data_IF_567604722307
#
_entry.id   IF_567604722307
#
_cell.length_a   1.000
_cell.length_b   1.000
_cell.length_c   1.000
_cell.angle_alpha   90.00
_cell.angle_beta   90.00
_cell.angle_gamma   90.00
#
_symmetry.space_group_name_H-M   'P 1'
#
loop_
_entity.id
_entity.type
_entity.pdbx_description
1 polymer ?
#
# COMPACT_ATOMS: atom_id res chain seq x y z
N UNK A 1 27.78 0.16 -2.00
CA UNK A 1 27.44 -1.40 -3.08
C UNK A 1 26.84 -1.09 -3.81
N UNK A 2 27.17 -1.27 -4.99
CA UNK A 2 26.59 -0.92 -6.64
C UNK A 2 26.05 -2.13 -6.65
N UNK A 3 24.72 -2.63 -6.52
CA UNK A 3 24.61 -3.77 -7.13
C UNK A 3 24.64 -3.54 -8.66
N UNK A 4 25.43 -4.24 -9.26
CA UNK A 4 25.95 -4.11 -11.10
C UNK A 4 24.69 -4.23 -11.75
N UNK A 5 24.38 -3.75 -12.85
CA UNK A 5 23.58 -3.75 -13.64
C UNK A 5 23.46 -5.60 -13.64
N UNK A 6 22.09 -6.24 -14.22
CA UNK A 6 22.28 -7.66 -13.89
C UNK A 6 23.05 -8.32 -15.08
N UNK A 7 24.17 -8.00 -15.21
CA UNK A 7 24.76 -8.52 -16.73
C UNK A 7 24.97 -9.65 -17.02
N UNK A 8 23.49 -10.40 -17.09
CA UNK A 8 23.73 -12.19 -17.09
C UNK A 8 22.73 -12.69 -17.86
N UNK A 9 21.56 -11.82 -18.12
CA UNK A 9 20.35 -12.40 -19.03
C UNK A 9 20.42 -11.63 -20.25
N UNK A 10 20.88 -12.08 -21.46
CA UNK A 10 20.91 -11.91 -22.32
C UNK A 10 19.31 -12.30 -23.31
N UNK A 11 18.40 -12.36 -22.19
CA UNK A 11 17.03 -12.09 -22.66
C UNK A 11 16.15 -11.40 -21.63
N UNK A 12 16.76 -10.29 -20.61
CA UNK A 12 15.21 -9.82 -19.63
C UNK A 12 16.08 -8.47 -19.58
N UNK A 13 15.60 -8.05 -20.76
CA UNK A 13 15.99 -6.29 -20.89
C UNK A 13 14.61 -5.65 -19.82
N UNK A 14 15.25 -4.18 -19.59
CA UNK A 14 15.83 -3.87 -18.43
C UNK A 14 15.06 -4.13 -17.26
N UNK A 15 15.13 -4.89 -15.96
CA UNK A 15 14.70 -4.45 -14.80
C UNK A 15 16.06 -3.92 -14.42
N UNK A 16 15.51 -2.05 -13.95
CA UNK A 16 16.65 -1.85 -13.46
C UNK A 16 16.41 -1.38 -11.91
N UNK A 17 17.32 -2.37 -10.83
CA UNK A 17 17.57 -2.67 -10.06
C UNK A 17 18.38 -2.30 -9.61
N UNK A 18 18.42 -1.01 -8.20
CA UNK A 18 19.53 0.16 -7.92
C UNK A 18 19.30 0.60 -6.39
N UNK A 19 20.36 0.74 -6.07
CA UNK A 19 20.18 0.92 -4.22
C UNK A 19 20.43 2.72 -4.31
N UNK A 20 19.22 3.34 -3.60
CA UNK A 20 18.63 5.01 -3.87
C UNK A 20 20.69 5.16 -3.09
N UNK A 21 21.35 5.66 -3.69
CA UNK A 21 22.51 6.39 -3.40
C UNK A 21 22.35 7.52 -2.53
N UNK A 22 21.16 8.05 -1.90
CA UNK A 22 20.68 9.15 -0.93
C UNK A 22 20.20 8.28 0.59
N UNK A 23 19.94 7.06 -0.08
CA UNK A 23 19.37 6.33 1.04
C UNK A 23 19.65 4.62 1.26
N UNK A 24 21.49 4.08 1.24
CA UNK A 24 21.74 2.91 1.23
C UNK A 24 20.78 1.73 1.49
N UNK A 25 19.63 1.83 2.83
CA UNK A 25 18.90 0.85 2.50
C UNK A 25 17.89 0.65 2.06
N UNK A 26 17.76 1.32 1.21
CA UNK A 26 16.50 1.49 0.24
C UNK A 26 16.75 0.61 -0.74
N UNK A 27 16.22 -0.40 -1.24
CA UNK A 27 16.02 -0.79 -2.58
C UNK A 27 15.17 -0.08 -3.36
N UNK A 28 15.56 0.22 -4.65
CA UNK A 28 14.26 0.81 -6.12
C UNK A 28 14.50 -0.25 -6.96
N UNK A 29 13.20 -0.58 -7.38
CA UNK A 29 13.31 -1.38 -8.64
C UNK A 29 11.87 -0.89 -9.83
N UNK A 30 12.60 -0.48 -10.54
CA UNK A 30 11.80 0.24 -11.93
C UNK A 30 11.93 -1.06 -12.77
N UNK A 31 10.95 -1.58 -12.79
CA UNK A 31 10.49 -2.73 -13.74
C UNK A 31 9.89 -1.99 -14.64
N UNK A 32 10.05 -2.40 -16.79
CA UNK A 32 9.21 -1.92 -17.67
C UNK A 32 8.91 -3.16 -18.27
N UNK A 33 7.54 -2.93 -18.65
CA UNK A 33 6.71 -4.14 -19.94
C UNK A 33 6.63 -5.78 -19.34
N UNK A 34 5.36 -6.29 -19.63
CA UNK A 34 4.94 -7.02 -19.22
C UNK A 34 4.47 -8.03 -17.36
N UNK A 35 3.84 -8.86 -17.38
CA UNK A 35 4.00 -9.69 -16.10
C UNK A 35 5.27 -9.98 -15.54
N UNK A 36 5.50 -9.20 -14.30
CA UNK A 36 6.52 -9.36 -13.53
C UNK A 36 6.84 -9.66 -12.14
N UNK A 37 5.61 -10.73 -11.68
CA UNK A 37 5.51 -11.47 -10.62
C UNK A 37 7.01 -12.31 -10.70
N UNK A 38 6.84 -13.49 -11.77
CA UNK A 38 8.12 -14.13 -11.87
C UNK A 38 9.51 -13.33 -12.03
N UNK A 39 9.54 -12.39 -12.66
CA UNK A 39 11.03 -11.76 -12.62
C UNK A 39 11.02 -11.45 -11.05
N UNK A 40 10.49 -10.35 -10.60
CA UNK A 40 10.73 -10.16 -9.01
C UNK A 40 11.13 -11.98 -7.86
N UNK A 41 10.20 -12.81 -8.66
CA UNK A 41 10.89 -13.51 -7.27
C UNK A 41 11.96 -14.52 -8.05
N UNK A 42 12.57 -14.24 -9.01
CA UNK A 42 14.06 -14.33 -10.20
C UNK A 42 14.66 -13.73 -9.04
N UNK A 43 14.73 -12.26 -9.06
CA UNK A 43 15.82 -11.32 -8.59
C UNK A 43 15.57 -11.50 -6.99
N UNK A 44 14.34 -11.22 -6.38
CA UNK A 44 14.95 -11.51 -4.96
C UNK A 44 15.48 -12.77 -4.65
N UNK A 45 15.48 -14.03 -5.32
CA UNK A 45 16.17 -15.17 -5.28
C UNK A 45 17.41 -15.03 -5.34
N UNK A 46 18.38 -14.23 -6.23
CA UNK A 46 19.68 -13.33 -6.33
C UNK A 46 20.35 -12.65 -5.11
N UNK A 47 19.60 -12.41 -4.42
CA UNK A 47 19.84 -11.38 -3.12
C UNK A 47 20.55 -12.54 -2.27
N UNK A 48 21.48 -12.29 -1.79
CA UNK A 48 22.23 -12.76 -0.46
C UNK A 48 21.30 -12.21 0.58
N UNK A 49 21.70 -13.34 1.99
CA UNK A 49 20.24 -13.27 2.56
C UNK A 49 21.27 -11.98 3.65
N UNK A 50 22.16 -11.58 3.71
CA UNK A 50 22.73 -10.24 3.94
C UNK A 50 22.48 -9.18 3.90
N UNK A 51 22.49 -9.27 2.47
CA UNK A 51 21.75 -8.00 1.45
C UNK A 51 20.06 -7.83 1.87
N UNK A 52 19.37 -8.86 1.83
CA UNK A 52 18.03 -9.14 1.84
C UNK A 52 17.50 -8.50 3.77
N UNK A 53 18.37 -8.36 4.99
CA UNK A 53 18.62 -7.70 6.22
C UNK A 53 19.01 -6.22 5.76
N UNK A 54 19.84 -6.02 4.94
CA UNK A 54 19.80 -4.97 5.09
C UNK A 54 18.92 -3.67 4.49
N UNK A 55 18.16 -3.99 3.65
CA UNK A 55 17.16 -3.63 3.21
C UNK A 55 16.01 -3.09 4.25
N UNK A 56 15.69 -2.02 4.38
CA UNK A 56 14.68 -1.10 5.19
C UNK A 56 13.21 -0.83 4.58
N UNK A 57 13.79 -0.30 3.31
CA UNK A 57 12.84 0.16 2.37
C UNK A 57 12.80 -0.09 1.35
N UNK A 58 11.54 -0.17 0.57
CA UNK A 58 11.37 -1.00 -1.11
C UNK A 58 10.81 -0.05 -1.87
N UNK A 59 11.12 0.01 -2.95
CA UNK A 59 10.17 0.93 -4.07
C UNK A 59 10.17 -0.04 -5.24
N UNK A 60 8.60 -0.30 -5.54
CA UNK A 60 8.59 -1.29 -6.77
C UNK A 60 7.74 -0.08 -7.52
N UNK A 61 7.86 -0.22 -9.00
CA UNK A 61 7.68 1.30 -9.73
C UNK A 61 7.50 0.63 -11.27
N UNK A 62 6.28 1.01 -11.86
CA UNK A 62 6.28 0.27 -13.44
C UNK A 62 6.20 -0.76 -13.63
N UNK A 63 5.41 -1.97 -13.42
CA UNK A 63 5.45 -2.97 -13.60
C UNK A 63 3.69 -3.87 -13.36
N UNK A 64 3.44 -4.88 -14.22
CA UNK A 64 2.06 -5.27 -13.85
C UNK A 64 2.23 -6.55 -12.52
N UNK A 65 1.41 -6.50 -11.65
CA UNK A 65 1.87 -7.55 -11.15
C UNK A 65 0.59 -8.19 -11.16
N UNK A 66 0.46 -9.51 -10.97
CA UNK A 66 -1.14 -10.15 -11.66
C UNK A 66 -1.11 -11.54 -10.52
N UNK A 67 -0.44 -11.66 -9.30
CA UNK A 67 -0.24 -12.83 -8.54
C UNK A 67 0.51 -12.35 -7.17
N UNK A 68 0.87 -13.30 -6.47
CA UNK A 68 1.13 -13.02 -5.05
C UNK A 68 3.00 -12.81 -4.87
N UNK A 69 3.16 -11.52 -4.32
CA UNK A 69 4.48 -11.13 -4.01
C UNK A 69 4.53 -11.48 -3.07
N UNK A 70 6.06 -12.29 -2.99
CA UNK A 70 6.64 -12.96 -1.17
C UNK A 70 8.03 -11.42 -0.67
N UNK A 71 7.71 -11.18 0.12
CA UNK A 71 8.67 -10.08 1.22
C UNK A 71 8.99 -10.60 2.00
N UNK A 72 8.39 -12.09 2.71
CA UNK A 72 8.77 -11.96 3.94
C UNK A 72 10.21 -12.49 4.08
N UNK A 73 11.11 -12.89 3.04
CA UNK A 73 12.81 -12.41 3.25
C UNK A 73 13.20 -11.69 3.55
N UNK A 74 12.84 -10.26 3.71
CA UNK A 74 13.36 -9.05 3.55
C UNK A 74 13.06 -8.56 5.55
N UNK A 75 13.22 -9.28 6.10
CA UNK A 75 13.64 -9.23 7.46
C UNK A 75 13.12 -8.17 8.13
N UNK A 76 14.13 -7.12 7.67
CA UNK A 76 14.29 -5.66 8.33
C UNK A 76 13.61 -4.59 7.49
N UNK A 77 12.46 -5.00 6.40
CA UNK A 77 11.56 -4.32 5.76
C UNK A 77 10.49 -3.30 6.32
N UNK A 78 10.32 -2.39 6.67
CA UNK A 78 9.92 -1.20 7.79
C UNK A 78 8.56 -0.32 6.97
N UNK A 79 8.97 -0.38 5.38
CA UNK A 79 8.83 1.07 4.35
C UNK A 79 8.42 -0.20 2.98
N UNK A 80 7.62 -0.56 2.65
CA UNK A 80 7.23 -0.72 1.44
C UNK A 80 5.75 0.11 0.44
N UNK A 81 6.71 0.71 -1.01
CA UNK A 81 6.12 1.32 -1.88
C UNK A 81 6.28 0.83 -3.06
N UNK A 82 4.54 0.38 -3.41
CA UNK A 82 4.08 0.31 -5.12
C UNK A 82 3.54 1.27 -5.41
N UNK A 83 4.16 2.11 -6.84
CA UNK A 83 3.26 3.01 -7.74
C UNK A 83 3.65 3.06 -8.80
N UNK A 84 2.40 3.38 -9.77
CA UNK A 84 2.13 3.47 -11.42
C UNK A 84 2.46 1.73 -11.98
N UNK A 85 1.85 0.85 -10.88
CA UNK A 85 2.30 -0.12 -11.30
C UNK A 85 1.11 -0.96 -12.37
N UNK A 86 -0.15 -0.07 -13.14
CA UNK A 86 -1.56 -0.36 -13.74
C UNK A 86 -1.73 -1.79 -13.34
N UNK A 87 -1.59 -1.83 -11.63
CA UNK A 87 -2.07 -2.86 -11.26
C UNK A 87 -3.74 -3.20 -11.56
N UNK A 88 -4.01 -4.26 -12.43
CA UNK A 88 -5.28 -4.84 -12.96
C UNK A 88 -5.43 -5.98 -12.04
N UNK A 89 -6.47 -5.98 -10.62
CA UNK A 89 -6.96 -6.79 -9.83
C UNK A 89 -7.77 -8.09 -10.22
N UNK A 90 -8.20 -7.84 -11.43
CA UNK A 90 -8.30 -9.20 -11.98
C UNK A 90 -8.52 -10.95 -11.52
N UNK A 91 -7.54 -10.58 -10.83
CA UNK A 91 -6.11 -11.62 -10.37
C UNK A 91 -5.90 -11.97 -8.97
N UNK A 92 -6.84 -11.09 -7.76
CA UNK A 92 -6.44 -10.88 -6.73
C UNK A 92 -4.91 -10.77 -6.28
N UNK A 93 -4.62 -9.58 -6.32
CA UNK A 93 -3.03 -9.10 -5.69
C UNK A 93 -2.56 -9.50 -4.24
N UNK A 94 -2.02 -10.92 -4.47
CA UNK A 94 -1.88 -11.06 -2.49
C UNK A 94 -0.25 -10.44 -2.07
N UNK A 95 -0.19 -9.77 -0.87
CA UNK A 95 1.36 -9.58 -0.75
C UNK A 95 1.64 -10.43 0.24
N UNK A 96 2.86 -11.06 0.60
CA UNK A 96 3.21 -11.35 2.05
C UNK A 96 4.42 -10.83 2.48
N UNK A 97 3.64 -9.85 3.16
CA UNK A 97 4.65 -9.04 3.97
C UNK A 97 5.34 -9.33 5.55
N UNK A 98 6.84 -9.43 5.33
CA UNK A 98 7.29 -9.43 6.81
C UNK A 98 6.26 -8.71 8.45
N UNK A 99 6.51 -9.38 9.08
CA UNK A 99 6.41 -8.68 10.66
C UNK A 99 6.72 -7.03 11.03
N UNK A 100 7.90 -6.63 10.01
CA UNK A 100 8.19 -5.40 10.61
C UNK A 100 7.71 -4.40 9.87
N UNK A 101 7.14 -4.88 8.49
CA UNK A 101 6.08 -3.67 7.75
C UNK A 101 5.42 -2.78 8.47
N UNK A 102 5.51 -1.29 8.47
CA UNK A 102 4.51 -0.59 9.11
C UNK A 102 3.75 0.41 8.77
N UNK A 103 4.67 0.26 6.88
CA UNK A 103 4.22 1.46 6.23
C UNK A 103 4.09 1.01 4.73
N UNK A 104 2.43 0.78 4.68
CA UNK A 104 2.61 0.22 3.10
C UNK A 104 1.64 1.40 2.49
N UNK A 105 2.61 1.47 1.05
CA UNK A 105 2.07 2.64 -0.05
C UNK A 105 1.59 2.06 -1.07
N UNK A 106 0.42 2.02 -1.71
CA UNK A 106 -0.20 1.52 -2.77
C UNK A 106 -0.52 2.89 -3.74
N UNK A 107 -0.26 3.89 -4.00
CA UNK A 107 -0.29 4.90 -4.71
C UNK A 107 -0.15 5.01 -6.27
N UNK A 108 -1.63 5.59 -6.90
CA UNK A 108 -1.60 5.99 -8.32
C UNK A 108 -1.22 4.64 -9.31
N UNK A 109 -1.99 2.89 -8.60
CA UNK A 109 -2.30 2.01 -9.43
C UNK A 109 -3.80 1.84 -9.57
N UNK A 110 -4.16 0.64 -10.66
CA UNK A 110 -5.69 0.51 -10.77
C UNK A 110 -6.17 -0.22 -10.16
N UNK A 111 -6.25 -0.39 -8.75
CA UNK A 111 -6.45 -1.30 -7.43
C UNK A 111 -8.20 -1.34 -7.47
N UNK A 112 -9.03 -2.31 -7.82
CA UNK A 112 -10.13 -1.65 -7.96
C UNK A 112 -10.89 -2.32 -6.21
N UNK A 113 -10.04 -3.56 -5.79
CA UNK A 113 -9.51 -3.83 -4.35
C UNK A 113 -8.31 -3.96 -3.62
N UNK A 114 -8.78 -3.69 -2.22
CA UNK A 114 -7.34 -3.90 -1.30
C UNK A 114 -6.65 -5.25 -1.48
N UNK A 115 -5.65 -5.34 -2.29
CA UNK A 115 -5.08 -6.52 -1.84
C UNK A 115 -5.00 -7.43 -0.40
N UNK A 116 -4.82 -8.84 -0.73
CA UNK A 116 -5.15 -9.37 0.19
C UNK A 116 -3.33 -9.64 1.27
N UNK A 117 -3.17 -8.73 1.98
CA UNK A 117 -2.37 -8.72 2.96
C UNK A 117 -2.21 -9.64 3.55
N UNK A 118 -1.15 -10.41 4.15
CA UNK A 118 -0.85 -11.67 5.19
C UNK A 118 -0.52 -10.66 6.89
N UNK A 119 -1.40 -11.90 7.84
CA UNK A 119 -1.55 -11.10 8.87
C UNK A 119 -1.11 -10.99 9.95
N UNK A 120 0.75 -11.17 9.21
CA UNK A 120 1.78 -11.06 10.50
C UNK A 120 2.24 -9.64 10.65
N UNK A 121 2.11 -9.00 9.57
CA UNK A 121 2.21 -7.39 9.57
C UNK A 121 1.56 -6.67 10.56
N UNK A 122 2.39 -5.26 11.11
CA UNK A 122 1.30 -4.46 11.84
C UNK A 122 1.59 -3.12 11.52
N UNK A 123 0.39 -2.92 10.51
CA UNK A 123 0.62 -1.36 9.66
C UNK A 123 0.23 -0.45 10.35
N UNK A 124 0.78 0.56 10.40
CA UNK A 124 0.53 1.84 11.27
C UNK A 124 0.60 3.03 10.38
N UNK A 125 0.66 2.59 8.73
CA UNK A 125 0.08 3.53 7.56
C UNK A 125 -0.01 2.61 6.64
N UNK A 126 -1.12 3.08 5.79
CA UNK A 126 -1.67 2.33 4.98
C UNK A 126 -2.32 3.78 4.17
N UNK A 127 -1.68 3.76 2.62
CA UNK A 127 -1.95 4.83 1.41
C UNK A 127 -2.54 4.05 0.56
N UNK A 128 -3.84 4.23 -0.06
CA UNK A 128 -4.05 3.81 -1.39
C UNK A 128 -4.58 4.67 -2.08
N UNK A 129 -4.17 5.90 -2.31
CA UNK A 129 -5.01 6.80 -2.80
C UNK A 129 -4.79 6.82 -4.57
N UNK A 130 -5.57 7.75 -4.78
CA UNK A 130 -5.23 7.32 -5.95
C UNK A 130 -5.42 6.00 -7.22
N UNK A 131 -6.40 5.28 -6.64
CA UNK A 131 -6.59 3.99 -7.04
C UNK A 131 -8.38 3.72 -8.23
N UNK A 132 -9.08 2.66 -7.75
CA UNK A 132 -10.43 2.84 -8.81
C UNK A 132 -11.10 1.92 -7.67
N UNK A 133 -10.94 2.13 -6.31
CA UNK A 133 -11.19 1.17 -5.54
C UNK A 133 -12.62 1.20 -4.86
N UNK A 134 -13.76 0.37 -5.26
CA UNK A 134 -15.44 -0.26 -5.26
C UNK A 134 -15.69 0.02 -4.15
N UNK A 135 -14.73 -0.62 -3.42
CA UNK A 135 -15.09 -0.95 -1.54
C UNK A 135 -14.14 -1.09 -0.57
N UNK A 136 -13.76 -1.35 0.45
CA UNK A 136 -13.03 -2.16 1.66
C UNK A 136 -13.57 -3.18 1.52
N UNK A 137 -12.42 -4.19 2.13
CA UNK A 137 -12.52 -5.61 2.81
C UNK A 137 -13.24 -5.20 4.23
N UNK A 138 -13.32 -6.20 4.93
CA UNK A 138 -14.32 -6.08 6.13
C UNK A 138 -12.51 -6.02 7.04
N UNK A 139 -12.49 -4.69 7.33
CA UNK A 139 -11.28 -4.61 8.06
C UNK A 139 -11.14 -4.76 9.33
N UNK A 140 -12.22 -5.22 10.11
CA UNK A 140 -12.50 -6.08 11.57
C UNK A 140 -11.77 -7.41 11.37
N UNK A 141 -11.54 -7.71 10.18
CA UNK A 141 -11.02 -9.45 10.09
C UNK A 141 -9.40 -9.38 9.82
N UNK A 142 -9.04 -8.10 9.41
CA UNK A 142 -7.66 -8.23 8.66
C UNK A 142 -6.58 -7.61 9.88
N UNK A 143 -6.52 -8.67 10.99
CA UNK A 143 -5.54 -8.22 12.14
C UNK A 143 -4.24 -7.35 11.65
N UNK A 144 -3.72 -7.36 10.33
CA UNK A 144 -2.48 -6.42 9.89
C UNK A 144 -3.25 -4.98 10.16
N UNK A 145 -4.52 -4.33 10.07
CA UNK A 145 -4.50 -3.53 10.12
C UNK A 145 -4.91 -2.63 11.59
N UNK A 146 -5.07 -3.67 12.90
CA UNK A 146 -5.59 -2.93 13.81
C UNK A 146 -4.70 -2.26 14.71
N UNK A 147 -3.70 -2.00 14.22
CA UNK A 147 -2.42 -1.13 14.56
C UNK A 147 -2.34 0.44 13.88
N UNK A 148 -3.75 -0.14 12.34
CA UNK A 148 -3.16 1.57 11.59
C UNK A 148 -3.87 2.90 12.42
N UNK A 149 -2.95 3.29 12.25
CA UNK A 149 -2.97 5.45 12.59
C UNK A 149 -3.44 5.81 11.62
N UNK A 150 -2.98 5.84 10.11
CA UNK A 150 -3.07 6.67 9.02
C UNK A 150 -3.78 6.03 8.04
N UNK A 151 -4.92 5.70 7.51
CA UNK A 151 -5.54 5.17 6.61
C UNK A 151 -5.69 6.50 5.36
N UNK A 152 -5.46 6.59 3.94
CA UNK A 152 -5.32 7.05 2.78
C UNK A 152 -5.92 6.26 2.14
N UNK A 153 -7.05 6.86 1.32
CA UNK A 153 -7.84 5.84 0.11
C UNK A 153 -8.65 7.55 -0.42
N UNK A 154 -8.03 8.73 -0.67
CA UNK A 154 -8.55 9.51 -1.22
C UNK A 154 -8.26 9.43 -2.81
N UNK A 155 -9.37 10.28 -4.15
CA UNK A 155 -9.47 9.77 -5.18
C UNK A 155 -9.78 8.37 -5.44
N UNK A 156 -10.83 7.57 -5.16
CA UNK A 156 -10.93 5.93 -5.56
C UNK A 156 -12.56 6.36 -6.27
N UNK A 157 -13.53 5.06 -5.99
CA UNK A 157 -14.29 5.27 -6.25
C UNK A 157 -15.62 4.33 -5.19
N UNK A 158 -15.32 4.34 -3.55
CA UNK A 158 -15.87 4.06 -2.89
C UNK A 158 -17.31 4.79 -2.33
N UNK A 159 -18.33 3.94 -2.50
CA UNK A 159 -19.78 4.59 -2.03
C UNK A 159 -20.38 4.57 -1.13
N UNK A 160 -19.36 3.70 0.20
CA UNK A 160 -19.64 3.42 1.98
C UNK A 160 -18.08 3.44 2.41
N UNK A 161 -18.26 3.90 3.09
CA UNK A 161 -17.33 3.29 4.46
C UNK A 161 -17.80 2.21 5.18
N UNK A 162 -16.57 0.98 4.86
CA UNK A 162 -17.03 -0.14 6.08
C UNK A 162 -16.79 0.18 7.14
N UNK A 163 -17.18 -0.94 7.96
CA UNK A 163 -17.07 -0.31 9.68
C UNK A 163 -15.52 -0.22 10.10
N UNK A 164 -15.19 0.73 9.97
CA UNK A 164 -13.79 0.95 11.10
C UNK A 164 -13.75 0.89 12.30
N UNK A 165 -15.01 0.77 13.00
CA UNK A 165 -15.06 0.93 14.66
C UNK A 165 -13.81 0.26 14.99
N UNK A 166 -13.27 -1.01 14.65
CA UNK A 166 -12.27 -1.92 15.38
C UNK A 166 -11.03 -0.79 14.80
N UNK A 167 -10.55 0.31 14.30
CA UNK A 167 -9.32 1.00 14.16
C UNK A 167 -9.26 1.48 15.33
N UNK A 168 -9.00 1.58 16.15
CA UNK A 168 -9.21 2.04 17.63
C UNK A 168 -7.85 3.30 17.47
N UNK A 169 -6.68 2.30 16.98
CA UNK A 169 -5.58 3.25 16.99
C UNK A 169 -5.58 4.65 15.78
N UNK A 170 -6.67 4.61 15.19
CA UNK A 170 -6.91 5.33 13.43
C UNK A 170 -7.12 6.51 14.21
N UNK A 171 -6.01 7.70 13.51
CA UNK A 171 -5.83 9.47 13.77
C UNK A 171 -6.05 9.90 12.89
N UNK A 172 -5.78 9.53 11.03
CA UNK A 172 -5.79 10.20 10.29
C UNK A 172 -6.44 9.40 9.09
N UNK A 173 -8.33 9.96 9.10
CA UNK A 173 -8.72 9.02 7.75
C UNK A 173 -9.15 9.95 6.70
N UNK A 174 -8.35 9.99 5.55
CA UNK A 174 -8.55 10.46 3.94
C UNK A 174 -9.22 9.29 2.93
N UNK A 175 -11.00 10.15 2.93
CA UNK A 175 -12.00 9.16 2.46
C UNK A 175 -12.13 10.47 1.09
N UNK A 176 -11.58 11.76 1.20
CA UNK A 176 -11.77 12.17 0.17
C UNK A 176 -12.23 12.19 -1.29
N UNK A 177 -13.15 12.67 -2.44
CA UNK A 177 -13.09 12.43 -3.85
C UNK A 177 -13.72 10.89 -4.14
N UNK A 178 -14.18 10.44 -3.09
CA UNK A 178 -15.11 9.43 -3.41
C UNK A 178 -16.27 9.49 -3.43
N UNK A 179 -17.19 8.71 -3.68
CA UNK A 179 -18.58 8.77 -3.69
C UNK A 179 -19.14 8.09 -2.24
N UNK A 180 -18.57 8.40 -1.59
CA UNK A 180 -19.13 8.12 0.23
C UNK A 180 -19.98 8.83 0.62
N UNK A 181 -21.43 8.45 0.87
CA UNK A 181 -22.33 9.67 1.71
C UNK A 181 -21.74 10.15 3.02
N UNK A 182 -21.85 11.36 3.02
CA UNK A 182 -21.21 11.77 4.49
C UNK A 182 -22.26 11.83 5.50
N UNK A 183 -23.66 11.31 5.66
CA UNK A 183 -24.38 11.47 6.54
C UNK A 183 -23.94 9.65 6.72
N UNK A 184 -24.31 8.80 6.10
CA UNK A 184 -23.90 7.13 6.47
C UNK A 184 -22.36 7.31 7.12
N UNK A 185 -21.27 8.07 6.23
CA UNK A 185 -19.98 7.70 6.63
C UNK A 185 -19.91 8.48 8.75
N UNK A 186 -20.76 9.20 9.08
CA UNK A 186 -20.70 9.89 10.07
C UNK A 186 -21.18 8.72 11.60
N UNK A 187 -22.58 8.40 11.00
CA UNK A 187 -22.67 6.88 12.01
C UNK A 187 -21.63 6.29 12.28
N UNK A 188 -20.38 5.74 11.02
CA UNK A 188 -19.77 4.89 11.70
C UNK A 188 -18.20 5.70 12.17
N UNK A 189 -18.37 6.80 12.30
CA UNK A 189 -17.01 7.16 12.29
C UNK A 189 -17.28 7.82 13.99
N UNK A 190 -18.47 7.97 14.35
CA UNK A 190 -18.66 8.26 15.79
C UNK A 190 -18.16 7.56 17.07
N UNK A 191 -18.09 6.04 16.00
CA UNK A 191 -17.12 4.74 17.28
C UNK A 191 -15.53 5.38 17.49
N UNK A 192 -15.07 6.09 17.02
CA UNK A 192 -13.79 6.53 16.46
C UNK A 192 -12.98 7.64 17.27
N UNK A 193 -12.52 7.67 18.85
CA UNK A 193 -12.59 8.51 19.54
C UNK A 193 -11.21 9.19 19.16
N UNK A 194 -10.21 8.80 18.41
CA UNK A 194 -9.27 8.98 18.74
C UNK A 194 -8.65 9.70 17.26
N UNK A 195 -9.45 9.93 16.46
CA UNK A 195 -9.49 10.67 14.70
C UNK A 195 -9.51 11.94 15.41
N UNK A 196 -8.04 12.92 14.49
CA UNK A 196 -7.70 13.93 14.68
C UNK A 196 -7.62 14.68 13.42
N UNK A 197 -8.05 14.06 12.32
CA UNK A 197 -8.04 14.34 10.98
C UNK A 197 -9.08 13.58 10.04
N UNK A 198 -10.20 14.14 9.66
CA UNK A 198 -11.01 13.26 8.62
C UNK A 198 -11.81 14.16 7.45
N UNK A 199 -11.95 13.67 6.15
CA UNK A 199 -12.06 13.99 5.71
C UNK A 199 -12.51 12.85 4.74
N UNK A 200 -14.03 13.24 4.01
CA UNK A 200 -14.95 12.50 3.32
C UNK A 200 -15.54 13.09 1.85
N UNK A 201 -15.78 11.60 1.00
CA UNK A 201 -16.56 12.91 0.21
C UNK A 201 -15.60 13.51 -1.11
N UNK A 202 -16.90 14.13 -1.98
CA UNK A 202 -16.44 15.09 -2.91
C UNK A 202 -16.32 16.34 -2.08
N UNK A 203 -14.99 17.05 -2.04
CA UNK A 203 -15.58 18.85 -1.99
C UNK A 203 -15.83 19.81 -2.74
N UNK A 204 -17.15 19.09 -3.06
CA UNK A 204 -18.05 20.27 -3.55
C UNK A 204 -18.83 21.11 -3.28
N UNK A 205 -18.41 22.04 -2.13
CA UNK A 205 -18.11 23.41 -1.61
C UNK A 205 -17.47 23.62 -0.57
N UNK A 206 -16.76 25.04 -0.62
CA UNK A 206 -16.66 25.97 0.49
C UNK A 206 -17.85 25.95 1.37
N UNK A 207 -17.98 24.91 2.29
CA UNK A 207 -18.77 24.74 3.36
C UNK A 207 -17.85 24.67 4.35
N UNK A 208 -17.45 25.82 5.47
CA UNK A 208 -16.68 26.03 6.34
C UNK A 208 -16.71 24.77 7.23
N UNK A 209 -15.22 24.64 7.66
CA UNK A 209 -15.20 23.76 8.48
C UNK A 209 -15.51 24.14 10.11
N UNK A 210 -16.37 23.76 10.64
CA UNK A 210 -16.88 24.10 11.76
C UNK A 210 -17.47 22.67 12.35
N UNK A 211 -17.43 21.90 13.47
CA UNK A 211 -17.79 20.86 13.69
C UNK A 211 -17.81 19.86 13.74
N UNK A 212 -17.13 19.11 13.85
CA UNK A 212 -17.65 17.36 14.08
C UNK A 212 -16.46 17.10 15.24
N UNK A 213 -16.20 17.66 16.24
CA UNK A 213 -15.71 17.06 17.22
C UNK A 213 -15.89 18.02 17.98
N UNK A 214 -17.05 17.89 19.44
CA UNK A 214 -17.11 18.15 20.31
C UNK A 214 -16.65 16.99 21.00
#
# INVERSE_FOLDING_TARGET
>A
MLIEPITGAHDIAPALATINHQCPKTLVLCLQNYDQTNILHKIFRRFSEDAKRTVTSMILAYGKLNATLDLTSFSNLTDFIMCFNELDDSNSLELRLPKNVQHLYLPHNKLTTVPLLTDEAQLKTLDMHDNLLTQLPDVASCRCLQTLEVLRMHKNRLKQLPTIATLTHLKILDAGKNFIDKEAASEKLTTLNNLHWVRIGWEHKRDSISNAIE
#
